data_IF_402556897125
#
_entry.id   IF_402556897125
#
_cell.length_a   1.000
_cell.length_b   1.000
_cell.length_c   1.000
_cell.angle_alpha   90.00
_cell.angle_beta   90.00
_cell.angle_gamma   90.00
#
_symmetry.space_group_name_H-M   'P 1'
#
loop_
_entity.id
_entity.type
_entity.pdbx_description
1 polymer ?
#
# COMPACT_ATOMS: atom_id res chain seq x y z
N UNK A 1 26.34 15.39 -3.58
CA UNK A 1 24.58 14.93 -4.42
C UNK A 1 24.01 14.18 -3.85
N UNK A 2 22.97 13.78 -3.89
CA UNK A 2 22.77 12.65 -3.70
C UNK A 2 21.83 12.16 -5.46
N UNK A 3 22.22 11.17 -5.68
CA UNK A 3 22.11 10.34 -7.52
C UNK A 3 20.81 10.33 -7.61
N UNK A 4 20.03 10.40 -6.69
CA UNK A 4 18.67 9.44 -6.82
C UNK A 4 17.84 10.45 -5.19
N UNK A 5 16.19 10.67 -6.23
CA UNK A 5 15.48 11.29 -4.98
C UNK A 5 14.25 10.09 -5.47
N UNK A 6 14.13 9.67 -4.00
CA UNK A 6 13.30 9.21 -3.79
C UNK A 6 12.10 9.55 -3.19
N UNK A 7 10.78 9.41 -3.61
CA UNK A 7 9.32 10.19 -3.52
C UNK A 7 8.51 8.92 -3.37
N UNK A 8 8.04 9.66 -1.43
CA UNK A 8 6.42 8.37 -1.39
C UNK A 8 5.16 9.08 -1.59
N UNK A 9 5.10 9.13 -2.48
CA UNK A 9 3.23 9.33 -2.29
C UNK A 9 2.03 8.60 -3.37
N UNK A 10 1.42 8.55 -2.97
CA UNK A 10 -0.15 7.76 -3.69
C UNK A 10 -0.15 7.78 -4.72
N UNK A 11 0.81 8.57 -5.81
CA UNK A 11 0.51 8.43 -7.31
C UNK A 11 1.93 7.66 -8.03
N UNK A 12 1.34 7.70 -9.45
CA UNK A 12 2.24 7.56 -10.08
C UNK A 12 3.49 8.73 -10.53
N UNK A 13 5.07 8.75 -9.52
CA UNK A 13 5.79 9.96 -9.99
C UNK A 13 6.13 11.04 -11.15
N UNK A 14 5.61 9.69 -12.41
CA UNK A 14 6.22 10.40 -13.52
C UNK A 14 4.84 11.56 -13.92
N UNK A 15 3.60 11.40 -13.44
CA UNK A 15 2.64 12.41 -13.47
C UNK A 15 2.89 13.56 -12.84
N UNK A 16 2.77 13.90 -11.38
CA UNK A 16 3.01 15.24 -10.79
C UNK A 16 4.49 16.12 -11.21
N UNK A 17 5.65 14.66 -11.14
CA UNK A 17 6.91 15.98 -11.24
C UNK A 17 7.52 15.75 -12.83
N UNK A 18 7.26 15.66 -13.68
CA UNK A 18 7.26 15.47 -15.19
C UNK A 18 8.65 14.66 -15.07
N UNK A 19 8.54 13.50 -15.03
CA UNK A 19 9.51 12.40 -15.00
C UNK A 19 9.42 11.47 -15.82
N UNK A 20 10.01 11.20 -17.13
CA UNK A 20 9.75 10.07 -18.36
C UNK A 20 9.00 8.93 -17.56
N UNK A 21 8.39 8.24 -18.39
CA UNK A 21 7.91 7.09 -18.20
C UNK A 21 8.88 5.96 -17.68
N UNK A 22 9.12 4.82 -17.02
CA UNK A 22 9.52 3.61 -17.13
C UNK A 22 9.02 2.74 -18.03
N UNK A 23 9.88 2.18 -18.47
CA UNK A 23 10.08 1.34 -19.43
C UNK A 23 9.05 -0.22 -18.91
N UNK A 24 8.92 -0.45 -17.75
CA UNK A 24 8.62 -1.33 -16.80
C UNK A 24 8.25 -1.03 -15.51
N UNK A 25 6.87 -1.20 -14.83
CA UNK A 25 6.98 -0.69 -13.14
C UNK A 25 6.23 -2.27 -12.85
N UNK A 26 6.99 -2.31 -12.17
CA UNK A 26 6.76 -3.67 -11.03
C UNK A 26 5.99 -2.89 -9.77
N UNK A 27 4.72 -3.38 -9.58
CA UNK A 27 3.97 -2.90 -8.07
C UNK A 27 3.21 -4.02 -8.01
N UNK A 28 2.92 -4.39 -6.69
CA UNK A 28 2.39 -5.00 -6.16
C UNK A 28 1.24 -4.30 -5.15
N UNK A 29 0.18 -3.74 -5.74
CA UNK A 29 -0.09 -2.97 -5.51
C UNK A 29 -1.48 -3.26 -4.85
N UNK A 30 -2.17 -3.13 -3.64
CA UNK A 30 -2.80 -3.94 -3.00
C UNK A 30 -4.57 -3.34 -3.66
N UNK A 31 -4.46 -2.07 -4.17
CA UNK A 31 -6.00 -1.44 -4.65
C UNK A 31 -7.15 -2.42 -4.93
N UNK A 32 -6.83 -3.82 -5.51
CA UNK A 32 -7.67 -4.36 -5.69
C UNK A 32 -8.60 -5.39 -4.65
N UNK A 33 -7.72 -5.56 -3.29
CA UNK A 33 -8.30 -6.18 -2.20
C UNK A 33 -9.07 -5.03 -1.35
N UNK A 34 -9.45 -3.66 -1.81
CA UNK A 34 -9.98 -3.09 -0.72
C UNK A 34 -10.25 -3.24 0.40
N UNK A 35 -11.54 -3.33 1.22
CA UNK A 35 -11.60 -4.40 2.70
C UNK A 35 -10.66 -5.47 3.11
N UNK A 36 -10.33 -5.84 2.02
CA UNK A 36 -9.41 -7.39 2.48
C UNK A 36 -7.81 -6.15 2.70
N UNK A 37 -7.86 -5.00 2.27
CA UNK A 37 -6.37 -4.79 2.49
C UNK A 37 -5.18 -5.50 3.08
N UNK A 38 -5.78 -5.71 4.96
CA UNK A 38 -4.81 -6.37 5.87
C UNK A 38 -4.61 -7.68 5.71
N UNK A 39 -5.86 -8.26 4.84
CA UNK A 39 -6.52 -9.50 5.04
C UNK A 39 -4.94 -10.79 4.90
N UNK A 40 -3.73 -10.49 4.54
CA UNK A 40 -2.72 -11.07 4.34
C UNK A 40 -1.89 -10.86 6.02
N UNK A 41 -2.18 -9.84 6.21
CA UNK A 41 -1.47 -9.31 7.05
C UNK A 41 -1.38 -9.15 8.72
N UNK A 42 -0.60 -9.82 9.28
CA UNK A 42 -1.14 -10.31 10.74
C UNK A 42 -1.42 -8.69 11.45
N UNK A 43 -1.58 -8.30 11.10
CA UNK A 43 -2.35 -6.69 11.39
C UNK A 43 -3.46 -6.92 11.32
N UNK A 44 -4.54 -7.95 10.40
CA UNK A 44 -5.75 -8.09 10.48
C UNK A 44 -6.52 -8.43 12.05
N UNK A 45 -5.48 -8.66 12.55
CA UNK A 45 -5.94 -9.51 13.99
C UNK A 45 -5.32 -8.83 15.08
N UNK A 46 -5.35 -9.25 16.14
CA UNK A 46 -5.55 -8.42 17.72
C UNK A 46 -4.34 -9.80 18.16
N UNK A 47 -3.36 -8.73 18.35
CA UNK A 47 -2.15 -9.14 18.69
C UNK A 47 -1.18 -10.30 17.33
N UNK A 48 -1.54 -10.12 16.42
CA UNK A 48 -1.21 -11.06 15.26
C UNK A 48 -2.09 -12.21 14.88
N UNK A 49 -2.64 -12.94 15.99
CA UNK A 49 -3.63 -13.90 15.96
C UNK A 49 -4.97 -14.19 15.72
N UNK A 50 -5.27 -15.16 14.76
CA UNK A 50 -6.55 -15.49 14.39
C UNK A 50 -7.39 -15.64 15.19
N UNK A 51 -7.06 -16.44 16.43
CA UNK A 51 -7.90 -16.76 17.46
C UNK A 51 -8.61 -15.53 18.37
N UNK A 52 -7.44 -14.44 18.49
CA UNK A 52 -8.21 -13.34 19.27
C UNK A 52 -9.17 -12.53 18.73
N UNK A 53 -9.18 -12.82 17.27
CA UNK A 53 -10.43 -12.16 16.59
C UNK A 53 -10.02 -10.95 15.69
N UNK A 54 -10.60 -10.42 15.28
CA UNK A 54 -10.47 -8.95 13.87
C UNK A 54 -10.14 -8.00 14.91
N UNK A 55 -9.24 -7.30 14.22
CA UNK A 55 -8.72 -6.04 14.82
C UNK A 55 -9.38 -4.78 14.61
N UNK A 56 -9.38 -3.12 14.58
CA UNK A 56 -9.26 -2.69 13.88
C UNK A 56 -8.98 -1.89 12.64
N UNK A 57 -8.50 -2.75 12.43
CA UNK A 57 -7.62 -2.46 10.69
C UNK A 57 -8.67 -3.51 9.58
N UNK A 58 -8.80 -4.83 10.63
CA UNK A 58 -9.62 -5.17 9.58
C UNK A 58 -11.28 -4.67 8.86
N UNK A 59 -11.16 -5.21 7.92
CA UNK A 59 -12.42 -4.49 7.20
C UNK A 59 -12.01 -3.03 6.53
N UNK A 60 -11.16 -2.69 6.90
CA UNK A 60 -10.35 -1.02 6.07
C UNK A 60 -9.47 -1.29 5.49
N UNK A 61 -9.85 -0.28 4.51
CA UNK A 61 -8.89 0.03 3.53
C UNK A 61 -7.87 0.70 3.61
N UNK A 62 -6.65 0.54 2.92
CA UNK A 62 -5.44 0.54 3.10
C UNK A 62 -5.18 2.74 2.86
N UNK A 63 -6.23 3.00 1.81
CA UNK A 63 -6.20 4.14 1.08
C UNK A 63 -7.47 5.27 2.18
N UNK A 64 -7.19 6.42 2.22
CA UNK A 64 -8.25 7.00 2.45
C UNK A 64 -8.27 7.88 1.12
N UNK A 65 -9.34 7.08 0.39
CA UNK A 65 -9.76 7.46 -0.68
C UNK A 65 -10.89 8.72 -0.92
#
# INVERSE_FOLDING_TARGET
>A
MSKFRLINDHFQNYKPYAIPKAQLVIADIPYNIGKNAYGSNPSWYIDGDNANGESDKAGKEFFDT
#
